data_IF_230908217984
#
_entry.id   IF_230908217984
#
_cell.length_a   1.000
_cell.length_b   1.000
_cell.length_c   1.000
_cell.angle_alpha   90.00
_cell.angle_beta   90.00
_cell.angle_gamma   90.00
#
_symmetry.space_group_name_H-M   'P 1'
#
loop_
_entity.id
_entity.type
_entity.pdbx_description
1 polymer ?
#
# COMPACT_ATOMS: atom_id res chain seq x y z
N UNK A 1 -14.64 -11.91 12.92
CA UNK A 1 -13.97 -11.29 11.44
C UNK A 1 -12.26 -11.55 11.77
N UNK A 2 -11.42 -11.97 11.37
CA UNK A 2 -9.90 -12.03 11.25
C UNK A 2 -9.61 -10.60 11.41
N UNK A 3 -8.54 -10.47 12.08
CA UNK A 3 -7.91 -8.81 11.66
C UNK A 3 -6.86 -8.90 10.60
N UNK A 4 -7.06 -8.18 9.76
CA UNK A 4 -5.89 -8.39 8.27
C UNK A 4 -4.72 -7.63 8.98
N UNK A 5 -3.72 -8.46 8.48
CA UNK A 5 -2.26 -7.55 9.01
C UNK A 5 -1.66 -7.29 7.87
N UNK A 6 -1.27 -6.19 8.39
CA UNK A 6 -0.51 -5.46 7.20
C UNK A 6 0.95 -5.24 7.63
N UNK A 7 1.78 -5.87 7.13
CA UNK A 7 3.24 -5.61 7.33
C UNK A 7 3.68 -4.89 6.18
N UNK A 8 5.09 -3.91 6.41
CA UNK A 8 5.65 -3.06 5.68
C UNK A 8 6.94 -3.01 5.35
N UNK A 9 7.50 -2.96 4.12
CA UNK A 9 9.25 -3.15 3.72
C UNK A 9 9.77 -2.22 4.63
N UNK A 10 11.20 -1.78 4.43
CA UNK A 10 11.74 -0.80 5.38
C UNK A 10 11.68 0.35 3.94
N UNK A 11 11.51 0.26 2.84
CA UNK A 11 11.92 0.60 2.14
C UNK A 11 10.58 1.66 1.59
N UNK A 12 9.54 0.73 1.27
CA UNK A 12 7.86 1.56 1.86
C UNK A 12 7.71 2.21 2.98
N UNK A 13 7.93 1.65 4.49
CA UNK A 13 8.57 2.59 5.32
C UNK A 13 8.43 3.93 5.11
N UNK A 14 10.03 4.08 4.82
CA UNK A 14 10.84 5.40 5.01
C UNK A 14 10.10 6.03 3.83
N UNK A 15 8.98 5.67 2.55
CA UNK A 15 8.35 6.81 1.54
C UNK A 15 6.81 7.00 2.10
N UNK A 16 6.40 6.18 2.86
CA UNK A 16 5.15 6.77 3.74
C UNK A 16 4.84 7.58 4.60
N UNK A 17 6.05 7.32 5.41
CA UNK A 17 6.64 7.61 6.82
C UNK A 17 6.09 6.99 8.30
N UNK A 18 4.84 7.35 8.65
CA UNK A 18 4.42 6.78 9.23
C UNK A 18 3.55 5.76 9.23
N UNK A 19 3.15 5.02 10.25
CA UNK A 19 1.97 3.76 10.11
C UNK A 19 0.36 4.43 10.17
N UNK A 20 0.42 5.84 10.47
CA UNK A 20 -0.83 6.65 10.24
C UNK A 20 -1.23 6.62 8.93
N UNK A 21 0.00 7.42 8.11
CA UNK A 21 -0.35 7.77 6.79
C UNK A 21 -0.34 6.94 6.14
N UNK A 22 0.16 5.50 6.49
CA UNK A 22 -0.47 4.52 5.92
C UNK A 22 -1.90 4.20 5.80
N UNK A 23 -2.09 3.99 6.73
CA UNK A 23 -3.41 3.41 6.98
C UNK A 23 -4.54 4.09 6.38
N UNK A 24 -3.83 5.53 6.68
CA UNK A 24 -4.95 6.43 5.88
C UNK A 24 -5.08 6.48 4.15
N UNK A 25 -3.82 6.42 4.04
CA UNK A 25 -3.78 5.81 2.36
C UNK A 25 -4.48 4.62 2.08
N UNK A 26 -3.91 3.49 2.60
CA UNK A 26 -5.19 2.43 2.17
C UNK A 26 -6.53 2.55 2.33
N UNK A 27 -7.04 2.80 3.40
CA UNK A 27 -8.22 3.45 3.67
C UNK A 27 -9.08 4.22 2.69
N UNK A 28 -8.74 4.96 2.17
CA UNK A 28 -8.63 5.68 1.09
C UNK A 28 -8.68 5.49 -0.12
N UNK A 29 -7.68 4.42 -0.45
CA UNK A 29 -7.21 3.61 -1.84
C UNK A 29 -8.59 3.24 -2.84
N UNK A 30 -9.74 2.77 -1.80
CA UNK A 30 -11.03 1.65 -2.45
C UNK A 30 -10.68 0.73 -2.77
N UNK A 31 -11.21 0.18 -4.03
CA UNK A 31 -10.63 -1.10 -4.91
C UNK A 31 -9.51 -1.02 -5.85
N UNK A 32 -8.68 -2.27 -5.72
CA UNK A 32 -7.29 -2.40 -6.63
C UNK A 32 -7.62 -1.84 -8.04
N UNK A 33 -6.53 -1.32 -8.47
CA UNK A 33 -7.04 -0.52 -9.97
C UNK A 33 -6.64 -1.62 -10.80
N UNK A 34 -5.46 -2.80 -10.32
CA UNK A 34 -5.34 -3.89 -10.52
C UNK A 34 -5.12 -5.01 -9.78
N UNK A 35 -5.40 -6.29 -9.97
CA UNK A 35 -4.95 -7.28 -9.29
C UNK A 35 -3.70 -8.24 -10.66
N UNK A 36 -2.90 -8.80 -10.01
CA UNK A 36 -2.01 -9.61 -10.89
C UNK A 36 -1.42 -10.45 -9.97
N UNK A 37 -2.17 -11.98 -9.93
CA UNK A 37 -1.50 -13.05 -9.10
C UNK A 37 -1.86 -12.49 -7.92
N UNK A 38 -0.39 -12.66 -7.42
CA UNK A 38 -0.42 -12.49 -5.24
C UNK A 38 -0.86 -10.82 -5.02
N UNK A 39 -0.79 -10.37 -6.15
CA UNK A 39 -0.42 -8.44 -5.99
C UNK A 39 -1.53 -7.76 -6.32
N UNK A 40 -1.70 -6.87 -5.35
CA UNK A 40 -3.08 -6.11 -5.83
C UNK A 40 -2.03 -4.12 -5.68
N UNK A 41 -2.52 -3.61 -7.02
CA UNK A 41 -1.81 -2.13 -7.10
C UNK A 41 -2.98 -1.16 -6.85
N UNK A 42 -2.78 -0.13 -5.97
CA UNK A 42 -4.08 0.60 -5.33
C UNK A 42 -3.27 2.27 -5.35
N UNK A 43 -4.15 3.05 -5.48
CA UNK A 43 -3.60 4.37 -5.36
C UNK A 43 -4.58 5.16 -4.34
N UNK A 44 -3.60 5.51 -3.24
CA UNK A 44 -4.37 5.58 -1.64
C UNK A 44 -3.40 7.25 -1.23
N UNK A 45 -5.02 7.86 -0.85
CA UNK A 45 -4.34 9.23 -0.43
C UNK A 45 -4.58 9.35 1.01
N UNK A 46 -3.07 10.07 1.38
CA UNK A 46 -2.73 9.71 3.35
C UNK A 46 -3.53 11.14 3.84
N UNK A 47 -3.58 11.35 5.15
CA UNK A 47 -4.39 12.64 5.92
C UNK A 47 -3.66 13.62 5.49
N UNK A 48 -2.99 13.59 4.92
CA UNK A 48 -1.95 15.13 4.17
C UNK A 48 -2.65 15.31 2.70
N UNK A 49 -3.26 14.66 2.43
CA UNK A 49 -3.62 15.00 0.84
C UNK A 49 -2.86 14.08 -0.09
N UNK A 50 -1.55 13.01 0.46
CA UNK A 50 -0.25 13.18 -0.36
C UNK A 50 -0.83 11.78 -0.95
N UNK A 51 -1.07 11.64 -2.44
CA UNK A 51 -1.35 10.29 -2.58
C UNK A 51 0.02 9.79 -3.19
N UNK A 52 -0.64 8.19 -2.94
CA UNK A 52 0.83 7.01 -3.16
C UNK A 52 0.05 6.21 -3.79
N UNK A 53 1.28 5.67 -4.95
CA UNK A 53 1.24 4.48 -5.68
C UNK A 53 1.75 3.57 -4.50
N UNK A 54 0.56 2.29 -4.42
CA UNK A 54 0.83 1.15 -2.92
C UNK A 54 0.86 -0.21 -3.88
N UNK A 55 1.83 -1.02 -3.84
CA UNK A 55 1.56 -2.77 -3.85
C UNK A 55 1.62 -3.30 -2.31
N UNK A 56 0.43 -3.87 -2.90
CA UNK A 56 0.36 -4.62 -1.62
C UNK A 56 0.92 -6.22 -2.42
N UNK A 57 1.30 -7.33 -1.70
CA UNK A 57 1.59 -8.91 -2.06
C UNK A 57 0.87 -9.38 -0.85
N UNK A 58 0.20 -10.23 -1.08
CA UNK A 58 -0.64 -11.11 -0.05
C UNK A 58 0.88 -12.23 0.26
N UNK A 59 0.63 -12.56 1.82
CA UNK A 59 1.29 -13.88 2.17
C UNK A 59 0.49 -15.12 1.89
N UNK A 60 1.47 -15.92 1.28
CA UNK A 60 1.20 -17.68 0.63
C UNK A 60 1.24 -18.35 1.91
N UNK A 61 1.71 -17.79 3.53
CA UNK A 61 1.66 -18.49 4.47
C UNK A 61 0.40 -17.83 5.87
N UNK A 62 -0.06 -16.92 5.25
CA UNK A 62 -0.87 -16.22 6.55
C UNK A 62 -2.03 -15.79 5.25
N UNK A 63 -3.14 -15.76 4.86
CA UNK A 63 -4.10 -15.88 4.19
C UNK A 63 -4.80 -14.72 4.81
N UNK A 64 -4.84 -14.02 5.77
CA UNK A 64 -4.93 -12.89 6.66
C UNK A 64 -3.90 -11.69 6.52
N UNK A 65 -2.73 -12.04 5.77
CA UNK A 65 -1.43 -11.24 6.16
C UNK A 65 -1.21 -11.00 4.29
N UNK A 66 -1.13 -9.44 4.52
CA UNK A 66 -0.67 -8.85 3.45
C UNK A 66 1.11 -7.97 3.52
N UNK A 67 1.33 -7.65 2.82
CA UNK A 67 2.43 -6.96 2.75
C UNK A 67 3.08 -5.68 2.18
N UNK A 68 3.36 -4.98 1.88
CA UNK A 68 3.09 -3.18 1.77
C UNK A 68 4.96 -3.33 0.84
N UNK A 69 5.03 -3.56 -0.10
CA UNK A 69 6.34 -3.70 -0.75
C UNK A 69 6.35 -2.43 -1.34
N UNK A 70 5.57 -1.30 -1.14
CA UNK A 70 5.81 -0.28 -2.12
C UNK A 70 5.35 0.52 -2.54
N UNK A 71 5.34 2.31 -1.60
CA UNK A 71 5.13 3.25 -1.64
C UNK A 71 5.04 4.59 -2.24
N UNK A 72 4.73 4.86 -3.38
CA UNK A 72 5.48 6.04 -3.97
C UNK A 72 4.81 7.01 -4.21
N UNK A 73 5.06 8.97 -3.99
CA UNK A 73 4.38 9.68 -4.01
C UNK A 73 4.01 9.83 -5.37
N UNK A 74 3.19 10.12 -5.84
CA UNK A 74 2.65 9.74 -7.45
C UNK A 74 3.65 10.78 -8.42
N UNK A 75 3.77 12.19 -7.74
CA UNK A 75 4.44 13.53 -8.05
C UNK A 75 6.34 12.76 -8.09
N UNK A 76 6.25 11.81 -7.78
CA UNK A 76 7.82 11.52 -8.18
C UNK A 76 7.54 10.05 -9.19
N UNK A 77 7.06 10.03 -9.40
CA UNK A 77 6.51 9.00 -11.15
C UNK A 77 6.87 9.67 -12.00
N UNK A 78 8.18 9.44 -12.73
CA UNK A 78 9.02 10.06 -14.00
C UNK A 78 8.64 8.69 -14.62
N UNK A 79 8.01 9.65 -15.99
CA UNK A 79 6.95 8.93 -16.80
C UNK A 79 8.14 8.33 -17.86
N UNK A 80 8.01 6.80 -17.88
CA UNK A 80 9.14 5.84 -18.48
C UNK A 80 8.59 5.85 -19.70
#
# INVERSE_FOLDING_TARGET
MGRTRIKVTAKARRRIGSRANMLAALRNAGNPLLIDGNRAYLIGTDSKGVRFEMILVADDRDADSWTLIHAMPIHYRKNW
#
